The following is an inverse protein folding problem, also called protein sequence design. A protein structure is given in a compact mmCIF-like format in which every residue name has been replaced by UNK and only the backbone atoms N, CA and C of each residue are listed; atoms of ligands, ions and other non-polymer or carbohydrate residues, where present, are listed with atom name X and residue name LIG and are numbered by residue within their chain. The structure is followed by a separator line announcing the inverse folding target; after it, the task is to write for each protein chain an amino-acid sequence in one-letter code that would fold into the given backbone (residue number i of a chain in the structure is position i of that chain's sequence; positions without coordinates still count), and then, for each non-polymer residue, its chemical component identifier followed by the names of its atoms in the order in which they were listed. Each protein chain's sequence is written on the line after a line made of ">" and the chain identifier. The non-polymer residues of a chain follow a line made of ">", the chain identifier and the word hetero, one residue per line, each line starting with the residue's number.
data_IF_238753302546
#
_entry.id   IF_238753302546
#
_cell.length_a   1.000
_cell.length_b   1.000
_cell.length_c   1.000
_cell.angle_alpha   90.00
_cell.angle_beta   90.00
_cell.angle_gamma   90.00
#
_symmetry.space_group_name_H-M   'P 1'
#
loop_
_entity.id
_entity.type
_entity.pdbx_description
1 polymer ?
#
# COMPACT_ATOMS: atom_id res chain seq x y z
N UNK A 1 -50.79 0.12 26.36
CA UNK A 1 -50.35 -0.16 25.21
C UNK A 1 -49.23 0.26 25.23
N UNK A 2 -47.93 0.09 25.27
CA UNK A 2 -46.71 1.25 25.22
C UNK A 2 -46.40 1.53 24.03
N UNK A 3 -46.36 2.82 23.76
CA UNK A 3 -45.43 2.86 22.26
C UNK A 3 -43.59 2.50 22.82
N UNK A 4 -43.89 1.80 22.08
CA UNK A 4 -42.53 1.74 21.47
C UNK A 4 -41.88 2.94 20.88
N UNK A 5 -41.11 4.05 20.93
CA UNK A 5 -40.02 4.79 20.22
C UNK A 5 -39.25 4.20 19.55
N UNK A 6 -39.12 4.88 18.44
CA UNK A 6 -38.08 4.24 17.00
C UNK A 6 -37.17 4.16 17.63
N UNK A 7 -36.15 3.14 17.55
CA UNK A 7 -34.86 2.92 17.51
C UNK A 7 -33.53 3.97 17.34
N UNK A 8 -32.95 4.58 18.38
CA UNK A 8 -31.88 5.35 18.12
C UNK A 8 -30.84 5.21 16.95
N UNK A 9 -31.31 6.26 16.41
CA UNK A 9 -30.08 6.22 14.94
C UNK A 9 -28.97 6.36 15.37
N UNK A 10 -28.09 4.59 15.13
CA UNK A 10 -26.70 4.74 15.40
C UNK A 10 -26.25 5.74 14.30
N UNK A 11 -26.20 7.11 14.33
CA UNK A 11 -24.90 7.99 13.96
C UNK A 11 -23.52 7.09 13.77
N UNK A 12 -22.89 6.95 12.83
CA UNK A 12 -21.85 6.66 12.64
C UNK A 12 -20.57 7.53 13.31
N UNK A 13 -19.58 7.22 13.82
CA UNK A 13 -18.84 7.46 14.83
C UNK A 13 -18.04 8.88 13.71
N UNK A 14 -18.37 10.35 14.59
CA UNK A 14 -17.69 11.74 13.50
C UNK A 14 -16.07 11.58 14.32
N UNK A 15 -15.53 11.47 14.07
CA UNK A 15 -14.24 11.51 14.63
C UNK A 15 -14.34 12.56 14.91
N UNK A 16 -13.33 13.58 15.95
CA UNK A 16 -13.77 14.45 16.13
C UNK A 16 -11.80 15.45 15.69
N UNK A 17 -11.86 16.23 15.49
CA UNK A 17 -11.05 16.63 15.10
C UNK A 17 -9.80 16.52 15.95
N UNK A 18 -10.22 16.86 17.77
CA UNK A 18 -8.86 16.37 18.94
C UNK A 18 -8.93 14.88 18.97
N UNK A 19 -9.37 14.04 18.34
CA UNK A 19 -9.27 13.17 18.35
C UNK A 19 -8.12 12.03 17.45
N UNK A 20 -8.07 12.95 16.23
CA UNK A 20 -7.22 12.74 15.16
C UNK A 20 -5.72 13.52 15.69
N UNK A 21 -5.88 14.90 15.86
CA UNK A 21 -4.74 15.39 16.34
C UNK A 21 -4.37 14.29 17.92
N UNK A 22 -5.01 13.76 18.90
CA UNK A 22 -4.02 12.91 20.02
C UNK A 22 -3.56 11.80 19.36
N UNK A 23 -4.19 10.94 18.42
CA UNK A 23 -3.97 9.76 17.59
C UNK A 23 -2.34 9.96 16.86
N UNK A 24 -2.94 11.19 15.90
CA UNK A 24 -1.61 11.44 15.18
C UNK A 24 -0.08 12.04 15.83
N UNK A 25 -0.50 12.68 17.43
CA UNK A 25 0.44 13.43 17.89
C UNK A 25 0.88 11.68 19.26
N UNK A 26 0.67 10.55 19.37
CA UNK A 26 0.86 9.52 19.57
C UNK A 26 1.70 8.72 18.29
N UNK A 27 0.97 8.59 17.46
CA UNK A 27 1.70 7.95 16.09
C UNK A 27 3.25 8.66 16.03
N UNK A 28 2.84 9.65 15.85
CA UNK A 28 4.00 10.74 15.75
C UNK A 28 5.45 10.43 17.09
N UNK A 29 4.86 10.30 18.59
CA UNK A 29 5.55 10.82 19.32
C UNK A 29 6.02 8.72 19.83
N UNK A 30 5.59 7.67 19.22
CA UNK A 30 5.92 6.86 18.61
C UNK A 30 6.93 6.19 17.69
N UNK A 31 6.43 7.42 16.71
CA UNK A 31 7.76 7.10 15.56
C UNK A 31 9.43 8.13 16.03
N UNK A 32 9.52 9.18 16.91
CA UNK A 32 10.22 9.47 16.74
C UNK A 32 10.83 8.83 18.96
N UNK A 33 10.04 8.06 19.08
CA UNK A 33 10.63 7.44 20.08
C UNK A 33 11.41 6.11 19.57
N UNK A 34 10.85 5.48 18.84
CA UNK A 34 11.64 4.25 17.94
C UNK A 34 12.78 4.79 17.74
N UNK A 35 12.65 6.06 16.48
CA UNK A 35 14.39 6.94 16.14
C UNK A 35 15.04 7.17 17.01
N UNK A 36 14.96 8.16 18.45
CA UNK A 36 15.62 7.90 19.37
C UNK A 36 16.38 6.79 20.05
N UNK A 37 15.11 5.90 20.04
CA UNK A 37 15.64 4.48 20.85
C UNK A 37 17.04 3.44 19.69
N UNK A 38 16.10 3.96 18.40
CA UNK A 38 17.60 3.14 17.54
C UNK A 38 18.55 3.78 17.49
N UNK A 39 18.53 5.52 17.14
CA UNK A 39 20.24 5.99 17.28
C UNK A 39 20.40 6.02 18.52
N UNK A 40 19.92 5.47 19.69
CA UNK A 40 21.10 5.12 21.02
C UNK A 40 21.50 3.75 20.82
N UNK A 41 20.85 2.65 20.27
CA UNK A 41 21.31 1.51 20.80
C UNK A 41 22.30 1.33 19.11
N UNK A 42 22.16 2.13 18.07
CA UNK A 42 23.34 2.48 16.56
C UNK A 42 24.46 2.95 17.67
N UNK A 43 24.24 3.93 18.26
CA UNK A 43 25.26 4.32 18.98
C UNK A 43 26.02 3.34 20.15
N UNK A 44 25.41 2.66 20.64
CA UNK A 44 25.89 1.55 21.55
C UNK A 44 26.17 0.66 21.24
N UNK A 45 25.75 0.04 19.85
CA UNK A 45 26.75 -0.88 19.25
C UNK A 45 27.89 -0.44 18.75
N UNK A 46 27.94 1.04 18.62
CA UNK A 46 29.72 1.83 17.82
C UNK A 46 30.44 1.40 19.14
N UNK A 47 30.07 1.58 19.70
CA UNK A 47 30.56 1.59 20.91
C UNK A 47 31.45 0.21 21.66
N UNK A 48 30.22 -0.63 21.34
CA UNK A 48 30.56 -1.99 21.98
C UNK A 48 31.12 -3.14 20.80
N UNK A 49 31.51 -2.11 19.86
CA UNK A 49 32.26 -2.80 18.73
C UNK A 49 33.39 -3.55 19.31
N UNK A 50 33.46 -5.09 18.73
CA UNK A 50 35.05 -5.45 19.47
C UNK A 50 34.60 -5.78 20.99
N UNK A 51 34.23 -5.60 21.51
CA UNK A 51 33.57 -6.27 23.03
C UNK A 51 33.05 -7.67 23.05
N UNK A 52 33.69 -8.57 23.49
CA UNK A 52 33.05 -9.74 23.90
C UNK A 52 32.84 -10.03 25.45
N UNK A 53 32.02 -10.51 26.04
CA UNK A 53 31.77 -10.82 27.25
C UNK A 53 31.87 -12.57 27.25
N UNK A 54 32.00 -13.17 28.28
CA UNK A 54 31.66 -14.10 28.51
C UNK A 54 31.15 -14.64 29.54
N UNK A 55 29.34 -14.94 28.94
CA UNK A 55 28.73 -15.24 29.97
C UNK A 55 27.78 -16.48 30.15
N UNK A 56 27.81 -17.37 31.53
CA UNK A 56 27.76 -18.90 31.36
C UNK A 56 28.33 -19.80 30.56
N UNK A 57 29.57 -19.80 30.19
CA UNK A 57 30.26 -20.28 29.10
C UNK A 57 30.03 -20.04 27.61
N UNK A 58 29.11 -18.84 27.32
CA UNK A 58 28.88 -18.69 26.00
C UNK A 58 29.36 -17.44 25.82
N UNK A 59 30.45 -17.20 24.86
CA UNK A 59 30.88 -15.99 24.08
C UNK A 59 29.81 -15.43 23.34
N UNK A 60 29.42 -14.30 24.18
CA UNK A 60 28.60 -12.92 23.91
C UNK A 60 28.84 -11.77 23.05
N UNK A 61 28.87 -11.25 21.80
CA UNK A 61 29.25 -10.13 21.32
C UNK A 61 28.45 -9.02 21.60
N UNK A 62 28.93 -7.88 21.95
CA UNK A 62 28.33 -6.38 22.12
C UNK A 62 27.07 -6.14 20.71
N UNK A 63 27.59 -6.65 19.77
CA UNK A 63 26.88 -6.41 18.64
C UNK A 63 25.78 -7.46 18.60
N UNK A 64 25.31 -8.74 19.26
CA UNK A 64 24.67 -9.58 19.43
C UNK A 64 23.67 -9.01 20.57
N UNK A 65 23.79 -8.58 21.71
CA UNK A 65 23.45 -7.42 23.15
C UNK A 65 22.55 -6.73 21.85
N UNK A 66 23.17 -5.88 21.95
CA UNK A 66 22.41 -4.77 20.66
C UNK A 66 21.43 -4.95 19.88
N UNK A 67 21.55 -6.26 18.81
CA UNK A 67 20.54 -7.31 18.35
C UNK A 67 19.32 -7.25 18.80
N UNK A 68 19.58 -8.25 19.72
CA UNK A 68 18.63 -8.34 21.01
C UNK A 68 17.62 -7.16 21.54
N UNK A 69 18.25 -5.90 22.10
CA UNK A 69 17.57 -4.89 22.73
C UNK A 69 17.00 -4.10 21.14
N UNK A 70 17.90 -4.30 19.90
CA UNK A 70 17.05 -3.80 18.83
C UNK A 70 15.62 -4.19 18.55
N UNK A 71 15.21 -5.53 19.02
CA UNK A 71 14.22 -6.51 18.26
C UNK A 71 13.21 -6.31 19.72
N UNK A 72 13.74 -6.24 20.87
CA UNK A 72 12.43 -5.66 21.96
C UNK A 72 12.46 -4.19 21.47
N UNK A 73 12.96 -3.25 21.14
CA UNK A 73 12.64 -1.67 20.55
C UNK A 73 11.85 -1.98 19.94
N UNK A 74 11.63 -2.90 18.39
CA UNK A 74 10.85 -2.71 17.35
C UNK A 74 9.55 -3.68 17.72
N UNK A 75 9.97 -4.29 18.61
CA UNK A 75 8.00 -4.99 18.95
C UNK A 75 8.01 -3.72 20.23
N UNK A 76 8.57 -3.35 20.64
CA UNK A 76 7.90 -3.05 21.94
C UNK A 76 6.63 -1.49 21.26
N UNK A 77 7.74 -0.60 20.57
CA UNK A 77 7.23 0.64 19.90
C UNK A 77 6.30 0.63 18.57
N UNK A 78 6.40 -0.59 18.04
CA UNK A 78 6.06 -1.11 16.74
C UNK A 78 5.30 -1.37 16.86
N UNK A 79 4.32 -2.36 17.67
CA UNK A 79 2.82 -2.28 18.09
C UNK A 79 2.21 -0.72 17.95
N UNK A 80 2.33 -0.22 18.75
CA UNK A 80 2.00 0.95 19.03
C UNK A 80 2.14 1.69 18.02
N UNK A 81 2.86 2.01 17.44
CA UNK A 81 2.90 2.39 15.80
C UNK A 81 1.90 1.62 14.91
N UNK A 82 1.92 0.79 14.63
CA UNK A 82 1.26 -0.48 14.04
C UNK A 82 -0.37 0.01 14.18
N UNK A 83 -0.92 -0.27 15.23
CA UNK A 83 -2.37 0.36 15.82
C UNK A 83 -2.40 1.61 15.49
N UNK A 84 -2.00 2.71 15.54
CA UNK A 84 -2.34 4.44 15.30
C UNK A 84 -2.39 4.14 13.71
N UNK A 85 -1.66 3.58 12.90
CA UNK A 85 -1.08 3.54 11.32
C UNK A 85 -2.48 2.63 10.86
N UNK A 86 -3.06 1.58 11.63
CA UNK A 86 -4.18 1.07 10.86
C UNK A 86 -5.42 2.27 10.94
N UNK A 87 -5.72 2.52 12.10
CA UNK A 87 -6.95 3.43 12.58
C UNK A 87 -6.30 4.45 11.51
N UNK A 88 -5.47 4.99 11.61
CA UNK A 88 -5.30 6.46 10.31
C UNK A 88 -5.43 6.23 8.83
N UNK A 89 -5.43 4.76 8.66
CA UNK A 89 -5.86 3.79 7.27
C UNK A 89 -7.24 3.78 7.25
N UNK A 90 -8.18 3.28 8.50
CA UNK A 90 -9.62 3.79 7.88
C UNK A 90 -10.04 4.68 7.87
N UNK A 91 -9.75 5.61 8.23
CA UNK A 91 -10.16 7.29 8.23
C UNK A 91 -9.16 7.67 6.45
N UNK A 92 -8.36 7.19 5.97
CA UNK A 92 -8.07 7.63 5.10
C UNK A 92 -8.79 6.79 3.67
N UNK A 93 -8.89 5.92 4.04
CA UNK A 93 -9.18 5.21 3.30
C UNK A 93 -10.78 5.52 2.74
N UNK A 94 -11.84 6.30 3.59
CA UNK A 94 -13.01 6.82 3.13
C UNK A 94 -12.99 7.93 3.02
N UNK A 95 -11.61 8.87 3.02
CA UNK A 95 -11.57 9.98 1.94
C UNK A 95 -10.78 9.79 0.55
N UNK A 96 -10.25 8.93 0.47
CA UNK A 96 -9.51 8.62 -0.63
C UNK A 96 -10.53 7.37 -1.58
N UNK A 97 -10.99 6.81 -1.09
CA UNK A 97 -12.14 6.34 -1.67
C UNK A 97 -13.15 6.72 -2.54
N UNK A 98 -13.54 8.04 -1.62
CA UNK A 98 -14.38 9.35 -1.93
C UNK A 98 -13.84 10.07 -3.44
N UNK A 99 -12.43 10.48 -2.75
CA UNK A 99 -11.78 11.36 -4.21
C UNK A 99 -11.41 10.70 -4.94
N UNK A 100 -10.96 8.99 -5.03
CA UNK A 100 -11.15 8.68 -6.17
C UNK A 100 -12.40 7.83 -6.94
N UNK A 101 -13.59 8.43 -6.66
CA UNK A 101 -14.93 7.81 -7.12
C UNK A 101 -15.01 6.90 -7.22
N UNK A 102 -14.11 5.95 -6.38
CA UNK A 102 -14.61 4.45 -5.70
C UNK A 102 -15.83 3.94 -5.14
N UNK A 103 -16.40 3.03 -5.17
CA UNK A 103 -17.57 2.96 -4.82
C UNK A 103 -17.57 1.61 -3.19
N UNK A 104 -16.58 1.39 -3.34
CA UNK A 104 -15.42 0.58 -2.37
C UNK A 104 -14.36 1.07 -1.50
N UNK A 105 -15.00 1.27 -0.28
CA UNK A 105 -13.69 1.70 1.16
C UNK A 105 -12.76 0.83 1.12
N UNK A 106 -13.43 -0.46 0.78
CA UNK A 106 -12.50 -2.02 1.36
C UNK A 106 -11.71 -2.28 0.66
N UNK A 107 -11.48 -1.63 -0.71
CA UNK A 107 -10.11 -2.02 -1.64
C UNK A 107 -8.97 -1.30 -1.52
N UNK A 108 -9.86 0.26 -0.95
CA UNK A 108 -8.26 0.91 -0.68
C UNK A 108 -7.83 0.96 0.75
N UNK A 109 -8.85 0.40 1.73
CA UNK A 109 -8.34 0.16 2.78
C UNK A 109 -7.49 -1.43 2.91
N UNK A 110 -7.63 -2.30 1.85
CA UNK A 110 -6.67 -3.04 1.93
C UNK A 110 -5.65 -3.19 0.94
N UNK A 111 -5.62 -2.36 0.47
CA UNK A 111 -4.28 -2.18 -0.02
C UNK A 111 -3.21 -1.04 0.62
N UNK A 112 -4.18 -0.76 1.52
CA UNK A 112 -3.53 0.15 2.75
C UNK A 112 -3.07 -0.49 3.90
N UNK A 113 -2.98 -1.71 4.29
CA UNK A 113 -3.19 -2.79 4.82
C UNK A 113 -1.69 -3.78 4.15
N UNK A 114 -2.01 -3.77 3.35
CA UNK A 114 -1.23 -4.64 2.56
C UNK A 114 0.80 -3.72 2.53
N UNK A 115 0.27 -2.61 2.53
CA UNK A 115 1.60 -1.46 2.26
C UNK A 115 1.96 -1.47 4.01
N UNK A 116 1.12 -1.33 4.82
CA UNK A 116 1.03 -1.53 6.27
C UNK A 116 2.17 -2.57 6.63
N UNK A 117 2.03 -3.59 6.30
CA UNK A 117 2.12 -5.46 6.57
C UNK A 117 3.41 -5.10 6.07
N UNK A 118 3.86 -5.15 4.68
CA UNK A 118 5.23 -4.64 3.86
C UNK A 118 6.23 -3.69 4.86
N UNK A 119 5.72 -2.72 5.00
CA UNK A 119 6.45 -1.90 6.33
C UNK A 119 7.24 -2.65 7.42
N UNK A 120 6.06 -2.98 8.16
CA UNK A 120 6.16 -4.18 9.24
C UNK A 120 6.93 -5.41 9.19
N UNK A 121 7.25 -6.26 8.44
CA UNK A 121 8.19 -6.69 7.60
C UNK A 121 9.54 -6.32 7.69
N UNK A 122 9.47 -5.69 6.56
CA UNK A 122 10.93 -4.88 6.47
C UNK A 122 11.54 -4.58 7.50
N UNK A 123 10.53 -3.51 8.40
CA UNK A 123 11.55 -3.51 9.88
C UNK A 123 11.73 -4.62 10.99
N UNK A 124 10.83 -5.80 10.84
CA UNK A 124 11.18 -6.75 11.36
C UNK A 124 12.29 -7.25 10.77
N UNK A 125 12.35 -7.14 9.80
CA UNK A 125 13.85 -8.00 8.85
C UNK A 125 14.97 -7.37 9.31
N UNK A 126 14.74 -6.05 9.25
CA UNK A 126 16.25 -5.24 9.91
C UNK A 126 16.61 -5.25 11.65
N UNK A 127 15.24 -5.23 12.29
CA UNK A 127 15.60 -6.21 13.49
C UNK A 127 15.97 -7.38 13.68
N UNK A 128 15.72 -8.73 12.94
CA UNK A 128 15.78 -10.08 13.07
C UNK A 128 17.03 -10.06 12.36
N UNK A 129 17.59 -9.02 11.11
CA UNK A 129 18.81 -9.69 10.58
C UNK A 129 20.03 -9.68 11.24
N UNK A 130 20.40 -9.03 12.35
CA UNK A 130 21.42 -9.34 13.42
C UNK A 130 21.97 -10.61 14.18
N UNK A 131 20.39 -11.30 14.40
CA UNK A 131 20.12 -12.28 15.01
C UNK A 131 20.61 -13.59 13.99
N UNK A 132 20.06 -13.69 13.10
CA UNK A 132 20.86 -14.30 12.12
C UNK A 132 22.12 -14.71 11.68
N UNK A 133 22.83 -13.54 12.55
CA UNK A 133 24.69 -13.89 12.56
C UNK A 133 24.75 -14.91 13.09
N UNK A 134 24.55 -15.35 14.39
CA UNK A 134 23.93 -16.31 15.90
C UNK A 134 23.97 -17.77 15.15
N UNK A 135 23.46 -17.68 13.98
CA UNK A 135 23.11 -18.98 13.46
C UNK A 135 24.45 -19.20 12.83
N UNK A 136 25.16 -20.14 13.29
CA UNK A 136 26.51 -21.11 12.29
C UNK A 136 26.53 -20.63 10.83
N UNK A 137 27.07 -20.64 10.27
CA UNK A 137 27.79 -20.55 8.68
C UNK A 137 27.35 -21.68 8.19
N UNK A 138 26.09 -21.64 7.31
CA UNK A 138 25.49 -22.95 6.57
C UNK A 138 24.39 -22.59 6.16
N UNK A 139 23.66 -23.92 5.65
CA UNK A 139 22.46 -23.87 4.68
C UNK A 139 21.21 -23.23 5.20
N UNK A 140 21.41 -23.20 7.26
CA UNK A 140 20.26 -23.24 8.02
C UNK A 140 20.28 -21.45 7.94
N UNK A 141 21.32 -20.92 7.79
CA UNK A 141 21.85 -19.19 8.47
C UNK A 141 20.42 -18.78 7.25
N UNK A 142 20.26 -19.28 5.62
CA UNK A 142 19.36 -18.56 5.03
C UNK A 142 18.03 -18.61 5.16
N UNK A 143 17.64 -20.00 6.19
CA UNK A 143 16.64 -20.01 6.18
C UNK A 143 15.57 -19.09 6.57
N UNK A 144 15.96 -18.01 7.46
CA UNK A 144 15.21 -17.31 8.25
C UNK A 144 14.99 -15.70 7.11
N UNK A 145 16.26 -15.70 5.93
CA UNK A 145 16.00 -14.89 5.02
C UNK A 145 15.01 -15.36 3.82
N UNK A 146 14.92 -16.73 3.19
CA UNK A 146 14.11 -17.16 2.97
C UNK A 146 12.58 -17.21 3.30
N UNK A 147 12.51 -17.34 4.43
CA UNK A 147 10.84 -17.17 4.92
C UNK A 147 10.60 -15.40 4.88
N UNK A 148 11.35 -14.45 4.95
CA UNK A 148 11.22 -13.81 5.11
C UNK A 148 10.85 -13.26 3.56
N UNK A 149 11.79 -13.22 3.04
CA UNK A 149 11.29 -13.08 1.10
C UNK A 149 10.17 -13.70 0.44
N UNK A 150 10.09 -15.05 1.24
CA UNK A 150 8.43 -15.79 0.77
C UNK A 150 7.56 -14.92 1.06
N UNK A 151 7.77 -14.42 2.59
CA UNK A 151 6.35 -13.55 3.45
C UNK A 151 6.09 -12.37 1.91
N UNK A 152 7.45 -11.72 1.85
CA UNK A 152 7.50 -10.26 1.22
C UNK A 152 6.95 -10.81 -0.54
N UNK A 153 7.14 -11.75 -0.77
CA UNK A 153 6.31 -11.99 -2.14
C UNK A 153 4.90 -12.37 -1.91
N UNK A 154 4.76 -12.93 -0.94
CA UNK A 154 3.18 -12.97 -0.77
C UNK A 154 2.65 -12.24 -0.57
N UNK A 155 3.27 -11.13 0.45
CA UNK A 155 2.33 -9.73 0.36
C UNK A 155 2.49 -8.81 -1.35
N UNK A 156 3.60 -8.87 -1.67
CA UNK A 156 3.78 -8.06 -2.54
C UNK A 156 2.51 -8.40 -3.48
N UNK A 157 2.38 -9.71 -3.94
CA UNK A 157 1.51 -9.91 -5.18
C UNK A 157 0.19 -9.87 -4.58
N UNK A 158 -0.67 -9.70 -3.36
CA UNK A 158 -1.43 -9.46 -2.81
C UNK A 158 -1.82 -7.75 -2.89
N UNK A 159 -0.56 -7.44 -2.72
CA UNK A 159 -0.79 -6.03 -3.14
C UNK A 159 -1.36 -5.49 -4.50
N UNK A 160 -0.41 -5.99 -4.73
CA UNK A 160 -0.37 -5.89 -6.64
C UNK A 160 -1.64 -6.43 -7.24
N UNK A 161 -2.51 -7.64 -6.72
CA UNK A 161 -3.54 -7.79 -6.99
C UNK A 161 -5.05 -7.27 -6.64
N UNK A 162 -4.41 -6.40 -5.03
CA UNK A 162 -5.33 -5.68 -4.76
C UNK A 162 -5.92 -4.29 -5.39
N UNK A 163 -4.60 -3.98 -5.59
CA UNK A 163 -4.10 -2.87 -6.45
C UNK A 163 -5.34 -2.81 -8.14
N UNK A 164 -4.51 -4.20 -8.66
CA UNK A 164 -5.11 -4.84 -10.07
C UNK A 164 -6.82 -4.62 -10.12
N UNK A 165 -7.12 -5.65 -9.16
CA UNK A 165 -8.60 -5.09 -8.93
C UNK A 165 -9.18 -4.07 -8.80
N UNK A 166 -8.81 -3.51 -7.76
CA UNK A 166 -9.59 -1.97 -7.34
C UNK A 166 -9.47 -0.58 -8.89
N UNK A 167 -8.68 -0.95 -9.96
CA UNK A 167 -8.44 -0.14 -11.06
C UNK A 167 -9.25 -0.95 -11.97
N UNK A 168 -9.43 -2.37 -12.06
CA UNK A 168 -9.34 -3.14 -13.30
C UNK A 168 -11.11 -2.32 -13.53
N UNK A 169 -12.13 -1.56 -13.46
CA UNK A 169 -13.52 -1.67 -13.25
C UNK A 169 -13.28 -0.05 -14.06
N UNK A 170 -12.01 1.02 -13.39
CA UNK A 170 -12.19 2.17 -14.13
C UNK A 170 -10.98 2.00 -15.31
N UNK A 171 -10.25 1.23 -15.28
CA UNK A 171 -9.67 0.62 -16.61
C UNK A 171 -10.18 0.42 -17.47
N UNK A 172 -11.62 -0.90 -17.39
CA UNK A 172 -12.38 -1.06 -18.43
C UNK A 172 -13.30 0.03 -19.55
N UNK A 173 -13.94 0.47 -18.57
CA UNK A 173 -14.40 1.73 -18.46
C UNK A 173 -13.99 2.90 -19.28
N UNK A 174 -12.29 2.64 -19.43
CA UNK A 174 -11.37 3.84 -20.21
C UNK A 174 -11.09 2.88 -21.61
N UNK A 175 -11.06 1.47 -21.43
CA UNK A 175 -10.60 0.69 -22.59
C UNK A 175 -12.02 1.13 -23.58
N UNK A 176 -13.09 0.79 -22.87
CA UNK A 176 -14.55 0.99 -23.83
C UNK A 176 -14.65 2.43 -24.58
N UNK A 177 -14.26 3.55 -23.26
CA UNK A 177 -14.23 4.52 -24.03
C UNK A 177 -13.42 4.84 -25.31
N UNK A 178 -12.31 4.27 -25.23
CA UNK A 178 -11.07 3.97 -26.26
C UNK A 178 -11.50 3.83 -27.52
N UNK A 179 -12.23 2.20 -27.21
CA UNK A 179 -13.00 1.80 -28.52
C UNK A 179 -13.87 2.52 -29.06
N UNK A 180 -14.79 3.11 -28.47
CA UNK A 180 -15.80 3.89 -28.86
C UNK A 180 -15.61 5.11 -29.77
N UNK A 181 -14.36 5.67 -29.31
CA UNK A 181 -13.93 6.55 -29.83
C UNK A 181 -13.07 6.74 -31.06
N UNK A 182 -12.45 5.22 -31.08
CA UNK A 182 -11.80 4.56 -32.18
C UNK A 182 -12.23 4.49 -33.12
N UNK A 183 -13.77 3.52 -33.18
CA UNK A 183 -15.05 3.31 -33.67
C UNK A 183 -15.24 4.28 -34.51
N UNK A 184 -15.64 5.42 -33.84
CA UNK A 184 -16.30 6.82 -34.51
C UNK A 184 -15.50 7.32 -35.22
N UNK A 185 -14.34 7.19 -34.91
CA UNK A 185 -13.52 7.51 -36.27
C UNK A 185 -12.77 7.16 -37.28
N UNK A 186 -13.14 5.57 -37.17
CA UNK A 186 -12.76 4.56 -38.41
C UNK A 186 -14.34 5.06 -39.06
N UNK A 187 -15.50 5.01 -38.74
CA UNK A 187 -16.78 5.11 -39.36
C UNK A 187 -17.17 6.48 -40.14
N UNK A 188 -16.32 7.67 -39.55
CA UNK A 188 -16.25 8.75 -40.34
C UNK A 188 -15.79 8.94 -41.61
N UNK A 189 -14.13 7.58 -41.29
CA UNK A 189 -13.59 7.61 -42.65
C UNK A 189 -14.22 7.29 -43.94
N UNK A 190 -15.53 6.02 -43.62
CA UNK A 190 -16.03 5.51 -44.25
C UNK A 190 -17.30 6.03 -45.19
N UNK A 191 -17.95 7.01 -44.47
CA UNK A 191 -18.89 7.62 -44.71
C UNK A 191 -18.29 9.03 -45.72
N UNK A 192 -17.31 9.40 -45.44
CA UNK A 192 -16.62 10.07 -46.49
C UNK A 192 -16.32 9.59 -48.42
N UNK A 193 -16.98 9.02 -48.17
CA UNK A 193 -16.45 8.37 -49.84
C UNK A 193 -17.75 8.06 -50.36
N UNK A 194 -18.15 8.51 -51.00
CA UNK A 194 -19.09 7.90 -52.30
C UNK A 194 -19.29 9.51 -53.14
N UNK A 195 -19.22 9.11 -54.53
CA UNK A 195 -19.14 9.81 -55.59
C UNK A 195 -19.20 11.51 -55.97
N UNK A 196 -17.38 11.36 -56.19
CA UNK A 196 -17.43 12.15 -57.30
C UNK A 196 -17.69 10.72 -58.31
N UNK A 197 -18.38 11.25 -59.52
CA UNK A 197 -18.68 10.30 -61.36
C UNK A 197 -19.79 10.17 -61.52
N UNK A 198 -21.26 10.95 -60.86
CA UNK A 198 -22.17 11.64 -62.12
C UNK A 198 -22.26 12.59 -62.19
N UNK A 199 -22.32 13.77 -63.25
CA UNK A 199 -22.39 14.99 -63.19
C UNK A 199 -21.86 15.37 -64.76
N UNK A 200 -22.05 15.06 -66.02
CA UNK A 200 -21.91 15.32 -67.00
C UNK A 200 -23.06 14.96 -67.98
N UNK A 201 -24.18 15.49 -68.04
CA UNK A 201 -25.83 15.61 -68.47
C UNK A 201 -26.28 17.02 -69.05
N UNK A 202 -25.63 17.73 -69.87
CA UNK A 202 -26.52 19.09 -70.29
C UNK A 202 -26.96 18.69 -71.82
N UNK A 203 -28.12 18.83 -72.28
CA UNK A 203 -28.76 18.90 -73.40
C UNK A 203 -28.99 20.15 -74.36
N UNK A 204 -28.73 20.02 -75.20
CA UNK A 204 -28.70 20.90 -76.68
C UNK A 204 -29.33 20.70 -78.03
N UNK A 205 -30.30 20.51 -77.87
CA UNK A 205 -31.00 19.93 -79.47
C UNK A 205 -30.88 21.57 -80.00
N UNK A 206 -31.10 20.89 -81.70
CA UNK A 206 -31.76 21.68 -82.89
C UNK A 206 -31.25 22.95 -83.45
N UNK A 207 -30.47 22.72 -84.37
CA UNK A 207 -30.79 22.91 -85.88
C UNK A 207 -30.11 23.06 -87.01
N UNK A 208 -30.40 22.24 -87.60
CA UNK A 208 -29.93 22.36 -89.58
C UNK A 208 -31.13 23.01 -90.19
N UNK A 209 -30.94 23.31 -90.89
CA UNK A 209 -29.62 23.01 -92.19
C UNK A 209 -29.06 24.84 -92.51
#
# INVERSE_FOLDING_TARGET
>A
MSEVGPPESAQPPKVSVEELRVRLGRLLASFIELAVAMGLLFLLGRILDGASMEVFGIEISGFEVVGILRLAAVVYFGYSMLSELLWLLDISAKRLSRLLGLAEVRGVRRIGQDIIYLMGLALAWYAVSPLVSLIPPGAARFLPSLGFLAIGVLLLYDLAKSIYRLFKEKFERLLDGLTEFLARGLLEQEEGSPEELEGGGSQGAGKRP
#
